data_IF_029552538044
#
_entry.id   IF_029552538044
#
_cell.length_a   1.000
_cell.length_b   1.000
_cell.length_c   1.000
_cell.angle_alpha   90.00
_cell.angle_beta   90.00
_cell.angle_gamma   90.00
#
_symmetry.space_group_name_H-M   'P 1'
#
loop_
_entity.id
_entity.type
_entity.pdbx_description
1 polymer ?
#
# COMPACT_ATOMS: atom_id res chain seq x y z
N UNK A 1 27.77 18.23 66.81
CA UNK A 1 28.99 19.17 67.24
C UNK A 1 29.96 19.58 66.33
N UNK A 2 29.91 20.57 66.14
CA UNK A 2 30.76 20.99 64.30
C UNK A 2 31.97 21.58 65.38
N UNK A 3 33.15 20.91 65.26
CA UNK A 3 34.79 21.89 65.17
C UNK A 3 35.21 21.94 64.07
N UNK A 4 35.07 23.22 63.20
CA UNK A 4 36.40 23.66 62.90
C UNK A 4 36.66 23.24 61.32
N UNK A 5 36.56 24.10 60.39
CA UNK A 5 36.34 25.01 59.93
C UNK A 5 38.04 25.12 59.31
N UNK A 6 38.42 25.08 58.24
CA UNK A 6 39.08 25.85 57.32
C UNK A 6 40.41 26.11 57.45
N UNK A 7 41.33 26.69 56.16
CA UNK A 7 42.46 27.26 56.21
C UNK A 7 43.53 26.48 55.35
N UNK A 8 43.95 26.61 54.35
CA UNK A 8 44.18 27.69 53.29
C UNK A 8 45.01 27.32 52.09
N UNK A 9 45.13 27.82 50.89
CA UNK A 9 45.99 27.97 49.75
C UNK A 9 46.66 26.93 48.56
N UNK A 10 46.51 27.22 47.33
CA UNK A 10 47.70 26.73 46.85
C UNK A 10 47.02 25.76 45.37
N UNK A 11 46.35 26.24 44.89
CA UNK A 11 47.41 26.67 43.03
C UNK A 11 48.28 25.89 42.89
N UNK A 12 48.30 25.02 42.14
CA UNK A 12 48.60 25.04 40.36
C UNK A 12 49.24 23.89 39.98
N UNK A 13 48.75 23.51 38.55
CA UNK A 13 49.17 22.90 37.83
C UNK A 13 50.47 21.49 37.56
N UNK A 14 49.91 20.41 37.48
CA UNK A 14 50.56 19.31 36.68
C UNK A 14 49.82 18.38 35.82
N UNK A 15 49.20 18.66 34.92
CA UNK A 15 49.24 18.09 33.48
C UNK A 15 49.32 16.72 33.31
N UNK A 16 48.54 16.14 32.45
CA UNK A 16 48.74 14.84 31.61
C UNK A 16 48.92 13.82 31.59
N UNK A 17 48.25 12.52 32.10
CA UNK A 17 48.36 11.37 31.03
C UNK A 17 47.49 10.27 31.54
N UNK A 18 46.26 9.99 30.92
CA UNK A 18 45.23 8.37 31.25
C UNK A 18 44.72 8.91 29.77
N UNK A 19 45.52 8.60 28.65
CA UNK A 19 44.82 8.20 27.35
C UNK A 19 45.78 6.73 27.27
N UNK A 20 44.17 5.90 27.30
CA UNK A 20 44.40 4.55 27.15
C UNK A 20 43.49 3.90 28.02
N UNK A 21 41.86 3.64 28.08
CA UNK A 21 42.02 2.98 27.02
C UNK A 21 39.93 3.60 26.61
N UNK A 22 39.91 4.02 26.28
CA UNK A 22 38.20 4.57 26.02
C UNK A 22 38.31 3.71 24.69
N UNK A 23 37.07 3.43 24.38
CA UNK A 23 36.84 2.17 23.31
C UNK A 23 35.95 3.41 22.47
N UNK A 24 35.99 3.79 21.07
CA UNK A 24 35.26 4.31 20.58
C UNK A 24 34.06 3.49 19.91
N UNK A 25 33.41 3.50 21.02
CA UNK A 25 31.86 3.15 20.16
C UNK A 25 31.45 4.24 19.28
N UNK A 26 31.75 4.34 17.79
CA UNK A 26 31.91 5.01 16.89
C UNK A 26 30.89 4.11 16.12
N UNK A 27 29.90 3.26 16.83
CA UNK A 27 28.49 3.23 15.72
C UNK A 27 28.18 4.98 15.80
N UNK A 28 28.08 5.60 14.81
CA UNK A 28 27.22 6.38 14.33
C UNK A 28 26.31 5.50 13.57
N UNK A 29 25.33 5.32 14.26
CA UNK A 29 24.53 5.00 13.44
C UNK A 29 23.54 6.53 12.99
N UNK A 30 23.35 5.99 11.81
CA UNK A 30 22.63 6.76 10.96
C UNK A 30 21.36 6.41 11.48
N UNK A 31 20.77 6.45 12.62
CA UNK A 31 19.14 6.46 12.53
C UNK A 31 18.42 8.26 12.36
N UNK A 32 18.00 8.44 11.01
CA UNK A 32 16.86 9.06 10.69
C UNK A 32 16.19 9.03 12.52
N UNK A 33 16.00 10.37 13.05
CA UNK A 33 15.10 10.11 14.15
C UNK A 33 13.53 10.84 13.42
N UNK A 34 13.31 9.88 13.66
CA UNK A 34 11.58 10.29 13.39
C UNK A 34 11.11 11.29 13.93
N UNK A 35 10.37 11.76 12.71
CA UNK A 35 9.78 12.83 13.38
C UNK A 35 8.49 12.88 14.14
N UNK A 36 8.60 13.28 15.65
CA UNK A 36 7.08 13.01 16.21
C UNK A 36 5.78 13.45 15.63
N UNK A 37 4.86 13.12 15.71
CA UNK A 37 3.59 13.24 15.44
C UNK A 37 3.16 14.80 15.71
N UNK A 38 3.26 15.54 16.27
CA UNK A 38 3.56 16.66 16.42
C UNK A 38 4.34 17.93 15.53
N UNK A 39 5.42 16.95 15.21
CA UNK A 39 6.24 17.48 13.92
C UNK A 39 5.59 17.03 12.38
N UNK A 40 4.94 16.34 12.20
CA UNK A 40 4.44 15.99 11.06
C UNK A 40 3.45 16.49 10.49
N UNK A 41 2.32 16.99 11.85
CA UNK A 41 1.47 17.52 11.70
C UNK A 41 1.80 19.02 11.76
N UNK A 42 2.47 19.91 12.46
CA UNK A 42 3.15 21.08 12.01
C UNK A 42 3.35 21.38 10.39
N UNK A 43 4.16 20.05 10.16
CA UNK A 43 4.53 20.28 8.52
C UNK A 43 3.30 20.16 7.55
N UNK A 44 2.27 19.76 7.75
CA UNK A 44 1.35 19.19 7.01
C UNK A 44 0.74 20.57 7.25
N UNK A 45 0.30 21.80 7.90
CA UNK A 45 -0.21 22.80 8.17
C UNK A 45 0.50 23.29 7.29
N UNK A 46 1.69 23.64 7.28
CA UNK A 46 2.27 24.93 6.27
C UNK A 46 2.78 24.42 4.56
N UNK A 47 1.88 23.47 4.37
CA UNK A 47 1.34 22.89 3.16
C UNK A 47 0.02 22.88 2.78
N UNK A 48 -0.50 23.18 3.91
CA UNK A 48 -2.48 23.29 3.83
C UNK A 48 -3.03 24.46 2.80
N UNK A 49 -3.51 24.41 2.09
CA UNK A 49 -4.13 25.24 1.32
C UNK A 49 -5.00 25.94 2.17
N UNK A 50 -5.25 27.63 1.98
CA UNK A 50 -6.34 28.38 2.44
C UNK A 50 -7.94 27.68 2.52
N UNK A 51 -8.44 27.02 1.99
CA UNK A 51 -9.54 26.47 1.65
C UNK A 51 -10.16 25.65 3.03
N UNK A 52 -11.80 26.31 3.09
CA UNK A 52 -12.29 25.54 4.22
C UNK A 52 -12.32 23.75 3.92
N UNK A 53 -11.90 22.42 4.72
CA UNK A 53 -12.05 21.48 5.42
C UNK A 53 -13.63 21.13 4.92
N UNK A 54 -14.14 20.61 3.70
CA UNK A 54 -15.43 20.08 3.24
C UNK A 54 -14.82 18.19 2.95
N UNK A 55 -15.47 17.73 4.02
CA UNK A 55 -15.47 16.28 3.86
C UNK A 55 -16.05 15.37 2.77
N UNK A 56 -15.68 14.82 2.38
CA UNK A 56 -16.15 14.20 1.07
C UNK A 56 -17.93 13.92 1.60
N UNK A 57 -18.63 13.99 0.59
CA UNK A 57 -20.29 13.29 0.94
C UNK A 57 -20.07 11.89 0.94
N UNK A 58 -21.46 11.88 2.03
CA UNK A 58 -21.86 10.15 1.61
C UNK A 58 -21.41 9.40 3.09
N UNK A 59 -21.88 7.82 3.09
CA UNK A 59 -21.34 6.92 4.31
C UNK A 59 -20.03 7.01 3.90
N UNK A 60 -18.91 6.91 5.06
CA UNK A 60 -18.07 5.94 5.09
C UNK A 60 -17.79 4.63 5.13
N UNK A 61 -18.38 4.24 5.89
CA UNK A 61 -18.21 3.01 5.84
C UNK A 61 -18.74 2.39 4.58
N UNK A 62 -19.99 3.22 3.68
CA UNK A 62 -20.39 2.36 1.87
C UNK A 62 -19.75 2.95 1.07
N UNK A 63 -18.54 3.89 1.57
CA UNK A 63 -17.31 4.37 0.91
C UNK A 63 -16.06 2.91 0.65
N UNK A 64 -15.97 2.06 2.27
CA UNK A 64 -14.99 1.16 2.36
C UNK A 64 -15.55 0.11 1.78
N UNK A 65 -16.91 0.30 1.44
CA UNK A 65 -17.43 -0.96 1.08
C UNK A 65 -17.55 -0.69 -0.56
N UNK A 66 -17.69 0.19 -1.17
CA UNK A 66 -17.38 0.67 -2.52
C UNK A 66 -15.76 -0.09 -3.10
N UNK A 67 -15.22 0.56 -2.07
CA UNK A 67 -13.69 -0.07 -2.28
C UNK A 67 -13.37 -1.84 -2.41
N UNK A 68 -13.82 -2.46 -1.21
CA UNK A 68 -13.89 -3.70 -1.03
C UNK A 68 -14.40 -4.53 -2.30
N UNK A 69 -15.99 -3.53 -2.68
CA UNK A 69 -16.75 -4.63 -4.02
C UNK A 69 -15.45 -4.27 -4.84
N UNK A 70 -15.23 -3.10 -5.93
CA UNK A 70 -14.32 -3.30 -6.80
C UNK A 70 -12.76 -4.45 -6.81
N UNK A 71 -12.26 -4.08 -5.61
CA UNK A 71 -11.42 -5.14 -5.54
C UNK A 71 -11.55 -6.61 -5.58
N UNK A 72 -12.79 -7.38 -5.10
CA UNK A 72 -12.65 -8.11 -5.18
C UNK A 72 -13.28 -8.44 -6.47
N UNK A 73 -13.92 -7.59 -7.34
CA UNK A 73 -14.20 -7.64 -8.43
C UNK A 73 -12.78 -7.81 -9.47
N UNK A 74 -12.06 -7.34 -9.16
CA UNK A 74 -10.97 -7.38 -10.03
C UNK A 74 -10.36 -8.68 -9.52
N UNK A 75 -10.33 -9.08 -8.33
CA UNK A 75 -9.19 -10.36 -7.78
C UNK A 75 -10.25 -11.58 -8.42
N UNK A 76 -11.75 -11.85 -8.79
CA UNK A 76 -12.28 -12.92 -9.28
C UNK A 76 -11.82 -12.63 -10.56
N UNK A 77 -12.84 -11.36 -11.43
CA UNK A 77 -12.51 -11.36 -12.49
C UNK A 77 -11.52 -11.02 -13.61
N UNK A 78 -10.55 -10.37 -13.34
CA UNK A 78 -9.54 -10.34 -13.63
C UNK A 78 -7.94 -11.45 -13.51
N UNK A 79 -8.30 -11.26 -12.04
CA UNK A 79 -6.82 -12.70 -11.95
C UNK A 79 -7.40 -14.14 -11.51
N UNK A 80 -8.92 -14.14 -11.62
CA UNK A 80 -8.83 -15.63 -11.37
C UNK A 80 -9.24 -16.33 -10.43
N UNK A 81 -9.40 -15.52 -9.06
CA UNK A 81 -8.94 -15.86 -7.99
C UNK A 81 -10.56 -16.75 -7.18
N UNK A 82 -10.20 -17.26 -6.54
CA UNK A 82 -11.34 -17.90 -6.10
C UNK A 82 -12.04 -16.70 -4.52
N UNK A 83 -13.48 -16.44 -5.00
CA UNK A 83 -14.15 -15.51 -4.19
C UNK A 83 -14.04 -15.18 -2.37
N UNK A 84 -13.93 -16.21 -2.16
CA UNK A 84 -14.06 -16.49 -0.63
C UNK A 84 -12.21 -16.66 0.18
N UNK A 85 -11.28 -16.99 -0.86
CA UNK A 85 -10.18 -16.34 -0.53
C UNK A 85 -10.21 -15.09 -1.03
N UNK A 86 -10.46 -14.37 -1.90
CA UNK A 86 -9.73 -12.70 -2.40
C UNK A 86 -10.47 -11.74 -1.78
N UNK A 87 -11.92 -13.00 -0.72
CA UNK A 87 -12.43 -11.84 0.34
C UNK A 87 -11.78 -11.55 1.89
N UNK A 88 -11.24 -13.00 2.01
CA UNK A 88 -10.12 -13.31 3.59
C UNK A 88 -8.78 -12.28 3.13
N UNK A 89 -8.60 -12.35 1.75
CA UNK A 89 -7.16 -12.03 1.74
C UNK A 89 -6.71 -11.01 0.99
N UNK A 90 -7.50 -10.49 0.10
CA UNK A 90 -7.20 -9.25 -0.87
C UNK A 90 -8.31 -7.84 -0.03
N UNK A 91 -7.52 -6.90 -0.34
CA UNK A 91 -8.54 -5.47 -0.10
C UNK A 91 -8.12 -4.70 0.94
N UNK A 92 -7.38 -5.24 1.55
CA UNK A 92 -7.16 -4.26 3.23
C UNK A 92 -6.94 -3.17 3.06
N UNK A 93 -6.24 -2.62 2.28
CA UNK A 93 -6.02 -1.03 1.86
C UNK A 93 -7.30 -0.21 1.63
N UNK A 94 -8.05 -0.58 0.97
CA UNK A 94 -9.37 0.33 0.67
C UNK A 94 -11.04 -0.37 1.72
N UNK A 95 -10.90 -1.08 2.18
CA UNK A 95 -11.35 -1.89 3.26
C UNK A 95 -11.28 -2.51 4.32
N UNK A 96 -9.84 -1.94 5.20
CA UNK A 96 -9.77 -2.67 6.49
C UNK A 96 -10.97 -3.80 6.99
N UNK A 97 -10.47 -4.72 7.80
CA UNK A 97 -11.24 -5.98 8.67
C UNK A 97 -12.74 -5.22 9.32
N UNK A 98 -12.24 -4.61 10.04
CA UNK A 98 -13.29 -3.76 10.81
C UNK A 98 -14.36 -3.08 10.02
N UNK A 99 -14.09 -2.79 8.59
CA UNK A 99 -15.30 -2.67 7.78
C UNK A 99 -16.13 -3.61 7.45
N UNK A 100 -15.40 -4.66 6.63
CA UNK A 100 -15.54 -5.45 5.79
C UNK A 100 -16.77 -6.72 6.87
N UNK A 101 -16.40 -6.47 7.93
CA UNK A 101 -17.22 -7.52 9.17
C UNK A 101 -19.11 -6.61 9.10
N UNK A 102 -19.42 -5.71 8.00
CA UNK A 102 -20.49 -5.29 8.18
C UNK A 102 -21.22 -5.58 7.09
N UNK A 103 -20.81 -6.15 6.37
CA UNK A 103 -21.55 -6.59 4.85
C UNK A 103 -22.26 -7.87 5.55
N UNK A 104 -23.57 -7.75 5.61
CA UNK A 104 -23.93 -9.02 5.71
C UNK A 104 -24.82 -9.95 4.43
N UNK A 105 -24.26 -9.59 3.30
CA UNK A 105 -24.54 -10.25 2.24
C UNK A 105 -23.65 -10.05 1.09
N UNK A 106 -22.51 -10.99 0.58
CA UNK A 106 -21.88 -11.41 -0.66
C UNK A 106 -22.54 -11.90 -1.69
N UNK A 107 -22.74 -11.36 -2.69
CA UNK A 107 -22.80 -11.75 -4.25
C UNK A 107 -22.10 -11.59 -5.06
N UNK A 108 -21.60 -12.77 -5.89
CA UNK A 108 -20.89 -12.75 -7.11
C UNK A 108 -21.69 -13.55 -8.10
N UNK A 109 -21.76 -12.38 -9.11
CA UNK A 109 -22.85 -12.45 -10.31
C UNK A 109 -22.12 -12.57 -11.64
N UNK A 110 -21.73 -14.00 -11.45
CA UNK A 110 -20.84 -14.56 -12.95
C UNK A 110 -21.53 -14.25 -14.20
N UNK A 111 -22.83 -14.27 -14.43
CA UNK A 111 -23.31 -14.16 -15.62
C UNK A 111 -23.17 -12.43 -16.09
N UNK A 112 -23.29 -11.53 -15.54
CA UNK A 112 -23.45 -10.29 -15.00
C UNK A 112 -21.67 -9.85 -15.05
N UNK A 113 -21.29 -10.66 -14.37
CA UNK A 113 -19.86 -10.37 -13.90
C UNK A 113 -19.51 -9.02 -12.94
N UNK A 114 -20.30 -9.45 -11.97
CA UNK A 114 -20.59 -8.15 -11.33
C UNK A 114 -20.03 -8.98 -9.22
N UNK A 115 -19.84 -8.02 -8.08
CA UNK A 115 -19.90 -8.10 -6.66
C UNK A 115 -21.22 -7.06 -6.72
N UNK A 116 -21.62 -7.74 -6.21
CA UNK A 116 -22.76 -7.07 -4.79
C UNK A 116 -22.26 -6.87 -3.70
N UNK A 117 -21.95 -6.48 -2.78
CA UNK A 117 -22.07 -6.04 -1.49
C UNK A 117 -23.40 -5.36 -0.32
N UNK A 118 -23.73 -6.26 0.54
CA UNK A 118 -24.93 -5.35 1.01
C UNK A 118 -24.62 -4.95 2.75
N UNK A 119 -24.72 -3.79 2.92
CA UNK A 119 -24.98 -3.81 3.98
C UNK A 119 -26.02 -3.60 4.92
N UNK A 120 -25.97 -3.24 6.51
CA UNK A 120 -27.00 -3.59 7.29
C UNK A 120 -28.37 -2.59 6.97
N UNK A 121 -27.99 -1.65 6.81
CA UNK A 121 -28.89 -0.46 6.28
C UNK A 121 -30.07 -0.60 5.13
N UNK A 122 -29.35 -2.20 4.19
CA UNK A 122 -29.96 -2.01 2.94
C UNK A 122 -29.41 -1.31 1.72
N UNK A 123 -28.12 -0.58 1.96
CA UNK A 123 -27.35 -0.10 0.89
C UNK A 123 -26.76 -1.16 0.40
N UNK A 124 -26.59 -1.40 -0.85
CA UNK A 124 -25.31 -2.18 -1.70
C UNK A 124 -24.95 -1.39 -2.56
N UNK A 125 -23.56 -2.31 -2.31
CA UNK A 125 -22.37 -1.43 -3.15
C UNK A 125 -22.53 -2.60 -4.44
N UNK A 126 -22.01 -2.18 -5.36
CA UNK A 126 -21.74 -2.84 -7.02
C UNK A 126 -20.76 -2.36 -7.29
N UNK A 127 -19.46 -3.82 -7.80
CA UNK A 127 -18.60 -3.26 -8.66
C UNK A 127 -18.75 -4.50 -9.99
N UNK A 128 -18.85 -3.63 -11.11
CA UNK A 128 -19.07 -4.94 -12.05
C UNK A 128 -17.59 -4.60 -13.19
N UNK A 129 -17.39 -6.08 -13.82
CA UNK A 129 -16.24 -6.10 -14.77
C UNK A 129 -16.87 -5.64 -16.57
N UNK A 130 -16.28 -4.81 -16.94
CA UNK A 130 -15.98 -4.41 -18.52
C UNK A 130 -15.17 -4.65 -19.16
N UNK A 131 -14.51 -5.85 -19.22
CA UNK A 131 -13.55 -6.23 -19.88
C UNK A 131 -12.56 -5.59 -20.19
N UNK A 132 -11.58 -5.04 -20.81
CA UNK A 132 -10.23 -4.01 -21.25
C UNK A 132 -10.51 -3.34 -19.89
N UNK A 133 -11.56 -2.90 -19.82
CA UNK A 133 -11.35 -1.88 -18.81
C UNK A 133 -11.85 -2.04 -17.24
N UNK A 134 -11.72 -3.49 -16.90
CA UNK A 134 -11.29 -3.68 -15.64
C UNK A 134 -12.53 -3.61 -15.01
N UNK A 135 -12.68 -3.79 -13.44
CA UNK A 135 -13.65 -3.71 -12.18
C UNK A 135 -14.05 -2.69 -12.02
N UNK A 136 -15.18 -1.52 -12.29
CA UNK A 136 -15.90 -0.28 -12.07
C UNK A 136 -16.19 -0.65 -10.94
N UNK A 137 -16.30 0.32 -9.87
CA UNK A 137 -17.25 0.69 -8.73
C UNK A 137 -18.44 1.59 -9.30
N UNK A 138 -19.81 0.85 -9.21
CA UNK A 138 -21.08 1.63 -9.86
C UNK A 138 -21.72 2.60 -8.38
N UNK A 139 -22.04 4.21 -9.11
CA UNK A 139 -23.15 4.74 -8.15
C UNK A 139 -23.63 4.32 -7.17
N UNK A 140 -24.10 4.60 -6.36
CA UNK A 140 -25.53 3.84 -5.43
C UNK A 140 -26.50 4.26 -6.08
N UNK A 141 -27.27 3.70 -6.41
CA UNK A 141 -28.48 3.24 -7.12
C UNK A 141 -28.38 3.40 -8.59
N UNK A 142 -27.40 2.90 -9.18
CA UNK A 142 -26.93 3.16 -10.61
C UNK A 142 -26.75 1.83 -11.21
N UNK A 143 -27.11 1.45 -12.17
CA UNK A 143 -26.69 -0.19 -12.78
C UNK A 143 -25.60 0.50 -14.03
N UNK A 144 -25.29 0.94 -13.93
CA UNK A 144 -23.64 1.39 -15.33
C UNK A 144 -23.15 2.26 -15.12
N UNK A 145 -22.04 2.62 -15.75
CA UNK A 145 -21.50 3.29 -15.92
C UNK A 145 -21.75 4.45 -16.77
N UNK A 146 -20.98 5.99 -16.91
CA UNK A 146 -21.45 6.79 -17.67
C UNK A 146 -20.67 7.02 -18.62
N UNK A 147 -20.04 6.19 -19.10
CA UNK A 147 -19.14 5.99 -20.33
C UNK A 147 -19.41 4.90 -21.07
N UNK A 148 -19.36 4.59 -22.45
CA UNK A 148 -19.29 3.17 -23.09
C UNK A 148 -18.70 2.54 -23.08
N UNK A 149 -18.45 1.16 -22.28
CA UNK A 149 -17.38 0.21 -22.67
C UNK A 149 -17.37 0.20 -24.14
N UNK A 150 -16.06 -0.25 -24.31
CA UNK A 150 -15.13 -0.46 -24.92
C UNK A 150 -13.63 -1.67 -25.19
N UNK A 151 -13.85 -1.95 -25.96
CA UNK A 151 -12.75 -3.06 -25.96
C UNK A 151 -11.30 -2.04 -27.12
N UNK A 152 -10.67 -2.43 -26.30
CA UNK A 152 -9.00 -1.91 -26.53
C UNK A 152 -8.65 -3.22 -27.27
N UNK A 153 -8.50 -2.72 -28.81
CA UNK A 153 -7.19 -3.66 -29.39
C UNK A 153 -6.16 -3.79 -29.06
N UNK A 154 -5.13 -4.91 -29.06
CA UNK A 154 -4.04 -4.63 -28.92
C UNK A 154 -3.37 -3.92 -29.63
N UNK A 155 -2.12 -3.34 -29.67
CA UNK A 155 -1.40 -3.02 -30.83
C UNK A 155 0.21 -3.42 -30.79
N UNK A 156 0.31 -4.23 -30.00
CA UNK A 156 1.50 -4.93 -29.79
C UNK A 156 2.03 -6.36 -30.57
N UNK A 157 3.21 -6.40 -31.16
CA UNK A 157 3.62 -7.52 -31.78
C UNK A 157 3.07 -8.73 -31.31
N UNK A 158 3.28 -9.94 -31.89
CA UNK A 158 3.08 -11.03 -31.31
C UNK A 158 4.11 -11.44 -30.58
N UNK A 159 4.29 -12.24 -29.53
CA UNK A 159 5.22 -12.04 -28.22
C UNK A 159 6.18 -13.23 -28.67
N UNK A 160 5.59 -14.32 -29.68
CA UNK A 160 6.61 -15.54 -30.08
C UNK A 160 7.66 -15.33 -30.82
N UNK A 161 7.59 -14.14 -31.65
CA UNK A 161 8.10 -13.22 -32.69
C UNK A 161 9.15 -11.83 -32.28
N UNK A 162 8.48 -11.46 -30.74
CA UNK A 162 9.38 -10.41 -30.21
C UNK A 162 10.49 -10.61 -29.46
N UNK A 163 11.73 -10.39 -29.87
CA UNK A 163 12.83 -10.20 -28.75
C UNK A 163 12.37 -10.08 -27.26
N UNK A 164 13.01 -10.79 -26.39
CA UNK A 164 12.81 -10.01 -25.08
C UNK A 164 13.84 -8.90 -25.05
N UNK A 165 13.02 -7.63 -23.55
CA UNK A 165 11.90 -7.92 -22.71
C UNK A 165 10.51 -7.63 -23.48
N UNK A 166 10.61 -8.01 -24.79
CA UNK A 166 9.15 -7.13 -25.32
C UNK A 166 8.44 -8.21 -25.62
N UNK A 167 9.24 -9.44 -25.83
CA UNK A 167 8.27 -11.05 -26.37
C UNK A 167 9.33 -11.84 -25.92
N UNK A 168 8.73 -13.12 -26.14
CA UNK A 168 8.63 -14.44 -25.21
C UNK A 168 10.50 -14.56 -26.37
N UNK A 169 10.74 -14.01 -27.30
CA UNK A 169 12.04 -14.43 -28.14
C UNK A 169 13.51 -14.41 -26.96
N UNK A 170 13.88 -15.39 -26.28
CA UNK A 170 15.10 -14.98 -25.72
C UNK A 170 16.43 -15.71 -26.67
N UNK A 171 17.39 -14.08 -26.22
CA UNK A 171 18.56 -14.17 -27.01
C UNK A 171 19.36 -15.51 -26.63
N UNK A 172 19.89 -15.87 -27.74
CA UNK A 172 21.25 -16.76 -27.82
C UNK A 172 22.58 -16.41 -27.30
N UNK A 173 22.68 -15.21 -27.30
CA UNK A 173 23.84 -14.77 -26.01
C UNK A 173 24.13 -15.43 -24.88
N UNK A 174 25.28 -15.79 -24.37
CA UNK A 174 25.27 -16.37 -22.98
C UNK A 174 24.91 -15.69 -21.95
N UNK A 175 23.93 -15.88 -21.47
CA UNK A 175 23.07 -15.61 -20.05
C UNK A 175 24.35 -14.98 -18.89
N UNK A 176 24.06 -14.01 -18.01
CA UNK A 176 24.70 -13.38 -16.98
C UNK A 176 25.12 -14.44 -16.05
N UNK A 177 26.24 -14.61 -15.49
CA UNK A 177 26.71 -16.25 -14.52
C UNK A 177 26.23 -15.61 -13.54
N UNK A 178 25.60 -14.71 -12.98
CA UNK A 178 24.48 -14.43 -12.16
C UNK A 178 23.38 -15.26 -12.07
N UNK A 179 22.82 -15.71 -13.04
CA UNK A 179 21.30 -16.13 -13.63
C UNK A 179 21.41 -17.43 -13.83
N UNK A 180 20.66 -18.37 -12.45
CA UNK A 180 20.68 -19.84 -12.91
C UNK A 180 19.62 -20.29 -13.90
N UNK A 181 20.42 -20.97 -15.29
CA UNK A 181 19.14 -21.57 -16.34
C UNK A 181 18.15 -23.01 -15.54
N UNK A 182 18.78 -23.40 -14.61
CA UNK A 182 17.97 -24.29 -14.14
C UNK A 182 16.65 -23.62 -13.45
N UNK A 183 17.24 -22.75 -12.32
CA UNK A 183 15.84 -21.76 -12.07
C UNK A 183 14.68 -21.18 -12.62
N UNK A 184 15.96 -20.68 -13.63
CA UNK A 184 14.77 -20.38 -14.92
C UNK A 184 13.42 -21.49 -15.51
N UNK A 185 14.11 -22.62 -15.68
CA UNK A 185 13.30 -23.75 -16.45
C UNK A 185 12.47 -24.37 -15.21
N UNK A 186 12.60 -24.11 -13.93
CA UNK A 186 11.35 -24.12 -13.24
C UNK A 186 10.04 -23.78 -12.88
N UNK A 187 10.15 -22.25 -13.21
CA UNK A 187 9.05 -21.43 -13.34
C UNK A 187 8.35 -21.34 -13.90
#
# INVERSE_FOLDING_TARGET
MDILRQFRLGALLIVISYLACTEPNGESSSGVAVATKAQLIARADSFEMNTPYEAPPGNALSHHISGFAKILCSAVFITGLDADFAAENIGYFSAPYQYRSHVVNRVIDEEKKEVRLTLPDGTVRVARYYGDQGCVTLPEGVDSVYFRPVSIQKNLPEADSTPWPMGDVVPEDPWPESVSLEQVEQA
#
